data_IF_634099552622
#
_entry.id   IF_634099552622
#
_cell.length_a   1.000
_cell.length_b   1.000
_cell.length_c   1.000
_cell.angle_alpha   90.00
_cell.angle_beta   90.00
_cell.angle_gamma   90.00
#
_symmetry.space_group_name_H-M   'P 1'
#
loop_
_entity.id
_entity.type
_entity.pdbx_description
1 polymer ?
#
# COMPACT_ATOMS: atom_id res chain seq x y z
N UNK A 1 7.75 -3.20 -0.14
CA UNK A 1 6.35 -3.44 0.45
C UNK A 1 6.39 -4.00 2.28
N UNK A 2 7.41 -3.87 2.69
CA UNK A 2 7.58 -3.89 3.94
C UNK A 2 6.93 -2.65 4.67
N UNK A 3 6.71 -1.62 4.29
CA UNK A 3 6.43 -0.15 4.93
C UNK A 3 4.76 -0.23 5.54
N UNK A 4 4.15 -0.82 4.91
CA UNK A 4 2.53 -0.80 5.31
C UNK A 4 2.06 -1.54 6.42
N UNK A 5 3.09 -2.40 6.20
CA UNK A 5 3.07 -3.64 7.39
C UNK A 5 3.31 -2.86 9.26
N UNK A 6 3.79 -1.97 8.95
CA UNK A 6 4.30 -1.07 10.20
C UNK A 6 3.19 -0.34 10.43
N UNK A 7 2.91 0.74 9.74
CA UNK A 7 1.63 1.52 9.93
C UNK A 7 0.42 2.03 8.60
N UNK A 8 -0.59 2.57 8.38
CA UNK A 8 -1.36 2.88 7.18
C UNK A 8 -0.27 4.25 7.16
N UNK A 9 0.12 3.90 5.39
CA UNK A 9 0.66 4.96 4.86
C UNK A 9 0.28 5.56 3.92
N UNK A 10 0.33 6.77 3.67
CA UNK A 10 -0.04 7.51 2.51
C UNK A 10 0.48 7.51 1.38
N UNK A 11 -0.28 7.41 0.23
CA UNK A 11 0.24 7.08 -1.22
C UNK A 11 2.14 7.85 -1.45
N UNK A 12 1.84 8.79 -1.24
CA UNK A 12 3.29 9.91 -1.81
C UNK A 12 4.75 9.26 -1.16
N UNK A 13 4.11 9.18 1.11
CA UNK A 13 4.75 8.86 1.66
C UNK A 13 5.37 7.55 1.04
N UNK A 14 4.82 6.55 0.32
CA UNK A 14 5.34 5.27 0.20
C UNK A 14 6.36 5.24 -0.86
N UNK A 15 5.58 6.06 -2.01
CA UNK A 15 6.68 6.29 -3.37
C UNK A 15 7.96 7.15 -2.48
N UNK A 16 8.17 7.83 -1.58
CA UNK A 16 9.05 8.90 -1.08
C UNK A 16 10.46 7.63 -0.46
N UNK A 17 9.83 6.25 0.17
CA UNK A 17 10.36 5.75 1.05
C UNK A 17 10.81 4.70 0.09
N UNK A 18 10.24 4.41 -1.15
CA UNK A 18 10.86 3.51 -1.88
C UNK A 18 11.84 4.14 -3.36
N UNK A 19 11.92 5.53 -3.50
CA UNK A 19 12.34 5.88 -4.25
C UNK A 19 11.78 5.88 -5.96
N UNK A 20 10.59 5.35 -5.88
CA UNK A 20 9.75 5.75 -6.95
C UNK A 20 9.02 6.55 -7.17
N UNK A 21 8.64 6.75 -8.61
CA UNK A 21 7.96 7.88 -9.01
C UNK A 21 6.68 8.12 -7.98
N UNK A 22 5.75 8.85 -8.17
CA UNK A 22 4.50 9.41 -7.68
C UNK A 22 3.32 8.09 -8.05
N UNK A 23 3.65 8.70 -9.74
CA UNK A 23 2.84 7.61 -10.73
C UNK A 23 2.87 6.39 -10.43
N UNK A 24 4.25 5.63 -10.38
CA UNK A 24 4.42 4.37 -10.17
C UNK A 24 4.09 3.74 -8.81
N UNK A 25 4.05 4.63 -7.73
CA UNK A 25 3.73 4.16 -6.71
C UNK A 25 1.70 4.03 -6.70
N UNK A 26 1.45 4.69 -7.17
CA UNK A 26 0.15 4.87 -7.32
C UNK A 26 -0.54 3.30 -8.07
N UNK A 27 0.28 3.40 -9.75
CA UNK A 27 0.15 2.05 -10.48
C UNK A 27 0.05 0.79 -9.24
N UNK A 28 1.13 0.81 -9.01
CA UNK A 28 1.31 -0.75 -7.71
C UNK A 28 -0.08 -0.70 -6.43
N UNK A 29 -0.09 0.24 -6.68
CA UNK A 29 -0.99 0.13 -4.87
C UNK A 29 -2.41 -0.12 -5.87
N UNK A 30 -2.84 0.47 -7.14
CA UNK A 30 -3.73 -0.02 -7.91
C UNK A 30 -3.96 -2.00 -7.85
N UNK A 31 -2.68 -2.07 -8.65
CA UNK A 31 -2.44 -3.65 -8.50
C UNK A 31 -2.77 -4.31 -7.26
N UNK A 32 -2.00 -3.80 -6.46
CA UNK A 32 -2.84 -4.32 -5.25
C UNK A 32 -3.33 -4.48 -4.68
N UNK A 33 -4.68 -3.73 -4.99
CA UNK A 33 -5.96 -3.32 -4.67
C UNK A 33 -6.99 -4.24 -5.47
N UNK A 34 -6.30 -4.22 -6.93
CA UNK A 34 -6.90 -5.37 -7.70
C UNK A 34 -6.92 -6.80 -7.34
N UNK A 35 -5.49 -7.30 -7.14
CA UNK A 35 -4.92 -8.24 -6.27
C UNK A 35 -5.83 -8.47 -4.60
N UNK A 36 -6.59 -7.64 -4.10
CA UNK A 36 -7.10 -7.57 -2.72
C UNK A 36 -6.20 -7.47 -1.84
N UNK A 37 -4.78 -7.19 -2.04
CA UNK A 37 -3.87 -7.03 -0.79
C UNK A 37 -3.63 -5.70 0.04
N UNK A 38 -4.19 -4.72 -0.74
CA UNK A 38 -4.24 -3.71 -0.05
C UNK A 38 -6.08 -3.32 -0.63
N UNK A 39 -6.21 -1.92 0.53
CA UNK A 39 -7.24 -1.56 0.00
C UNK A 39 -7.00 0.22 0.89
N UNK A 40 -7.81 1.24 0.93
CA UNK A 40 -7.17 2.76 1.19
C UNK A 40 -9.00 2.99 2.06
N UNK A 41 -8.41 3.65 2.76
CA UNK A 41 -9.73 4.56 3.15
C UNK A 41 -9.20 6.06 3.00
N UNK A 42 -10.44 6.90 2.55
CA UNK A 42 -10.51 8.31 2.35
C UNK A 42 -10.75 9.35 3.90
N UNK A 43 -9.73 10.11 4.12
CA UNK A 43 -9.27 10.75 5.13
C UNK A 43 -9.16 12.57 4.71
N UNK A 44 -10.38 12.67 4.68
CA UNK A 44 -10.25 14.18 3.40
C UNK A 44 -10.18 13.78 2.57
N UNK A 45 -8.91 14.63 1.68
CA UNK A 45 -8.40 14.84 0.62
C UNK A 45 -7.49 13.65 0.47
N UNK A 46 -7.23 12.77 1.04
CA UNK A 46 -5.89 11.76 1.02
C UNK A 46 -6.25 10.58 0.83
N UNK A 47 -6.17 9.63 0.69
CA UNK A 47 -5.99 8.23 0.33
C UNK A 47 -5.07 7.83 1.58
N UNK A 48 -5.41 7.18 2.35
CA UNK A 48 -4.68 6.06 3.30
C UNK A 48 -5.17 4.47 3.04
N UNK A 49 -3.60 4.26 2.64
CA UNK A 49 -3.40 2.91 2.28
C UNK A 49 -3.20 1.84 3.69
N UNK A 50 -4.03 0.82 3.45
CA UNK A 50 -3.97 -0.42 4.65
C UNK A 50 -4.04 -1.79 4.32
N UNK A 51 -3.64 -2.39 4.58
CA UNK A 51 -3.37 -4.18 4.61
C UNK A 51 -4.77 -4.95 4.52
N UNK A 52 -4.98 -5.69 3.78
CA UNK A 52 -6.32 -6.50 3.85
C UNK A 52 -6.05 -7.67 4.59
N UNK A 53 -6.89 -8.96 5.08
CA UNK A 53 -6.56 -9.77 5.95
C UNK A 53 -5.55 -10.54 4.88
N UNK A 54 -5.74 -10.91 3.60
CA UNK A 54 -5.38 -11.55 2.19
C UNK A 54 -3.72 -11.18 2.37
N UNK A 55 -3.57 -9.57 2.23
CA UNK A 55 -2.28 -8.85 2.18
C UNK A 55 -1.61 -9.26 3.36
N UNK A 56 -2.03 -9.37 4.34
CA UNK A 56 -1.00 -9.55 5.71
C UNK A 56 -0.82 -11.33 5.27
N UNK A 57 -1.61 -12.20 5.14
CA UNK A 57 -1.28 -13.18 4.52
C UNK A 57 -0.31 -13.63 3.69
N UNK A 58 -0.51 -12.73 2.33
CA UNK A 58 0.98 -13.03 1.40
C UNK A 58 2.72 -12.27 2.28
N UNK A 59 2.44 -11.17 3.00
CA UNK A 59 3.29 -10.69 3.88
C UNK A 59 3.63 -11.79 5.19
N UNK A 60 3.02 -12.70 5.14
CA UNK A 60 3.41 -13.64 6.19
C UNK A 60 4.04 -14.86 5.28
N UNK A 61 3.70 -15.55 4.18
CA UNK A 61 4.33 -16.51 3.32
C UNK A 61 5.42 -16.22 2.57
N UNK A 62 5.80 -14.91 2.12
CA UNK A 62 7.12 -14.13 1.70
C UNK A 62 7.96 -14.34 2.94
N UNK A 63 7.53 -14.21 4.12
CA UNK A 63 8.43 -14.46 5.43
C UNK A 63 9.02 -15.32 5.70
#
# INVERSE_FOLDING_TARGET
>A
MSEIKKKPIHGYELANRLGISLSSAYEHLGDLRQSRFVDFKEEGRRRVYFLTYKGKYLLKALG
#
